data_IF_377680504010
#
_entry.id   IF_377680504010
#
_cell.length_a   1.000
_cell.length_b   1.000
_cell.length_c   1.000
_cell.angle_alpha   90.00
_cell.angle_beta   90.00
_cell.angle_gamma   90.00
#
_symmetry.space_group_name_H-M   'P 1'
#
loop_
_entity.id
_entity.type
_entity.pdbx_description
1 polymer ?
2 non-polymer ?
3 non-polymer ?
4 water ?
#
# COMPACT_ATOMS: atom_id res chain seq x y z
N UNK A 4 -36.77 0.67 2.05
CA UNK A 4 -35.47 -0.05 2.24
C UNK A 4 -34.49 0.05 1.05
N UNK A 5 -34.98 0.31 -0.20
CA UNK A 5 -34.01 0.65 -1.25
C UNK A 5 -33.12 1.83 -0.83
N UNK A 6 -31.83 1.76 -1.16
CA UNK A 6 -30.91 2.85 -0.85
C UNK A 6 -30.79 3.88 -1.99
N UNK A 7 -30.87 5.16 -1.64
CA UNK A 7 -30.74 6.24 -2.58
C UNK A 7 -29.56 7.08 -2.09
N UNK A 8 -28.47 7.16 -2.88
CA UNK A 8 -27.31 7.95 -2.47
C UNK A 8 -27.68 9.42 -2.32
N UNK A 9 -26.98 10.15 -1.42
CA UNK A 9 -27.16 11.59 -1.31
C UNK A 9 -26.97 12.29 -2.67
N UNK A 10 -27.62 13.46 -2.88
CA UNK A 10 -27.51 14.17 -4.15
C UNK A 10 -26.12 14.71 -4.51
N UNK A 11 -25.34 15.04 -3.48
CA UNK A 11 -23.97 15.51 -3.66
C UNK A 11 -23.21 15.33 -2.35
N UNK A 12 -21.90 15.58 -2.39
CA UNK A 12 -21.05 15.41 -1.22
C UNK A 12 -19.80 16.26 -1.35
N UNK A 13 -18.95 16.21 -0.31
CA UNK A 13 -17.63 16.83 -0.37
C UNK A 13 -16.63 15.75 -0.72
N UNK A 14 -15.70 16.12 -1.58
CA UNK A 14 -14.60 15.23 -1.95
C UNK A 14 -13.38 16.08 -2.28
N UNK A 15 -12.21 15.45 -2.29
CA UNK A 15 -10.98 16.14 -2.66
C UNK A 15 -10.61 15.75 -4.08
N UNK A 16 -10.22 16.73 -4.90
CA UNK A 16 -9.91 16.48 -6.31
C UNK A 16 -8.80 17.44 -6.77
N UNK A 17 -8.55 17.46 -8.06
CA UNK A 17 -7.69 18.46 -8.67
C UNK A 17 -8.54 19.26 -9.67
N UNK A 18 -8.39 20.58 -9.67
CA UNK A 18 -9.15 21.40 -10.60
C UNK A 18 -8.50 21.48 -11.99
N UNK A 19 -8.92 22.47 -12.77
CA UNK A 19 -8.43 22.63 -14.12
C UNK A 19 -7.05 23.28 -14.21
N UNK A 20 -6.58 23.84 -13.10
CA UNK A 20 -5.28 24.52 -13.06
C UNK A 20 -4.32 23.84 -12.08
N UNK A 21 -4.41 22.51 -12.05
CA UNK A 21 -3.52 21.63 -11.27
C UNK A 21 -3.43 21.94 -9.76
N UNK A 22 -4.52 22.43 -9.17
CA UNK A 22 -4.55 22.70 -7.74
C UNK A 22 -5.44 21.70 -7.02
N UNK A 23 -4.95 21.19 -5.89
CA UNK A 23 -5.74 20.33 -5.02
C UNK A 23 -6.89 21.13 -4.41
N UNK A 24 -8.10 20.58 -4.56
CA UNK A 24 -9.35 21.32 -4.34
C UNK A 24 -10.36 20.54 -3.50
N UNK A 25 -10.89 21.19 -2.46
CA UNK A 25 -12.06 20.71 -1.74
C UNK A 25 -13.28 21.06 -2.58
N UNK A 26 -14.02 20.04 -3.03
CA UNK A 26 -15.19 20.23 -3.88
C UNK A 26 -16.45 19.88 -3.08
N UNK A 27 -17.30 20.87 -2.82
CA UNK A 27 -18.45 20.66 -1.94
C UNK A 27 -19.75 20.28 -2.66
N UNK A 28 -19.66 20.14 -3.98
CA UNK A 28 -20.79 19.72 -4.78
C UNK A 28 -20.41 18.54 -5.67
N UNK A 29 -19.55 17.68 -5.15
CA UNK A 29 -19.11 16.47 -5.85
C UNK A 29 -20.23 15.42 -5.95
N UNK A 30 -20.19 14.54 -6.98
CA UNK A 30 -21.21 13.50 -7.12
C UNK A 30 -21.02 12.36 -6.11
N UNK A 31 -22.09 11.62 -5.84
CA UNK A 31 -22.02 10.36 -5.07
C UNK A 31 -22.11 9.18 -6.02
N UNK A 32 -21.25 8.15 -5.81
CA UNK A 32 -21.26 6.98 -6.69
C UNK A 32 -22.57 6.17 -6.59
N UNK A 33 -22.89 5.42 -7.63
CA UNK A 33 -24.04 4.51 -7.57
C UNK A 33 -23.57 3.24 -6.86
N UNK A 34 -24.49 2.46 -6.33
CA UNK A 34 -24.12 1.25 -5.60
C UNK A 34 -24.15 0.02 -6.51
N UNK A 35 -22.98 -0.60 -6.75
CA UNK A 35 -22.92 -1.88 -7.48
C UNK A 35 -23.62 -2.98 -6.69
N UNK A 36 -24.21 -3.94 -7.42
CA UNK A 36 -24.95 -5.05 -6.78
C UNK A 36 -24.04 -5.91 -5.93
N UNK A 37 -22.75 -5.93 -6.30
CA UNK A 37 -21.76 -6.78 -5.63
C UNK A 37 -20.80 -5.99 -4.70
N UNK A 38 -21.19 -4.78 -4.33
CA UNK A 38 -20.37 -3.96 -3.41
C UNK A 38 -21.21 -3.40 -2.26
N UNK A 39 -20.55 -2.68 -1.34
CA UNK A 39 -21.29 -2.04 -0.26
C UNK A 39 -21.00 -0.55 -0.25
N UNK A 40 -21.94 0.23 0.27
CA UNK A 40 -21.83 1.69 0.28
C UNK A 40 -21.22 2.10 1.61
N UNK A 41 -20.21 2.96 1.56
CA UNK A 41 -19.44 3.30 2.77
C UNK A 41 -19.47 4.78 3.11
N UNK A 42 -19.93 5.08 4.33
CA UNK A 42 -19.72 6.40 4.92
C UNK A 42 -18.30 6.41 5.51
N UNK A 43 -17.43 7.14 4.83
CA UNK A 43 -15.99 7.15 5.15
C UNK A 43 -15.78 7.80 6.52
N UNK A 44 -15.02 7.13 7.39
CA UNK A 44 -14.77 7.64 8.74
C UNK A 44 -13.32 8.13 8.94
N UNK A 45 -12.37 7.47 8.27
CA UNK A 45 -10.99 7.88 8.32
C UNK A 45 -10.32 7.56 6.98
N UNK A 46 -9.29 8.35 6.64
CA UNK A 46 -8.48 8.15 5.42
C UNK A 46 -7.01 8.27 5.77
N UNK A 47 -6.16 7.62 4.99
CA UNK A 47 -4.72 7.79 5.17
C UNK A 47 -4.12 8.47 3.93
N UNK A 48 -3.01 9.18 4.11
CA UNK A 48 -2.37 9.90 3.01
C UNK A 48 -1.20 9.04 2.46
N UNK A 49 -1.11 8.95 1.14
CA UNK A 49 -0.01 8.23 0.47
C UNK A 49 0.75 9.15 -0.49
N UNK A 50 2.09 8.98 -0.58
CA UNK A 50 2.85 9.81 -1.53
C UNK A 50 2.27 9.80 -2.94
N UNK A 51 1.70 8.67 -3.36
CA UNK A 51 1.14 8.59 -4.71
C UNK A 51 -0.09 9.49 -4.88
N UNK A 52 -0.74 9.90 -3.78
CA UNK A 52 -1.82 10.91 -3.86
C UNK A 52 -1.31 12.26 -4.37
N UNK A 53 -0.02 12.54 -4.09
CA UNK A 53 0.58 13.86 -4.28
C UNK A 53 1.30 14.02 -5.64
N UNK A 54 1.42 12.92 -6.38
CA UNK A 54 2.06 12.94 -7.71
C UNK A 54 1.08 13.40 -8.78
N UNK A 60 -3.01 13.81 -13.93
CA UNK A 60 -4.20 14.33 -13.28
C UNK A 60 -5.43 14.23 -14.20
N UNK A 61 -6.52 13.71 -13.64
CA UNK A 61 -7.81 13.81 -14.27
C UNK A 61 -8.55 14.84 -13.41
N UNK A 62 -8.63 16.09 -13.89
CA UNK A 62 -9.38 17.09 -13.12
C UNK A 62 -10.77 16.59 -12.81
N UNK A 63 -11.21 16.84 -11.58
CA UNK A 63 -12.56 16.50 -11.08
C UNK A 63 -12.77 15.05 -10.70
N UNK A 64 -11.78 14.18 -10.96
CA UNK A 64 -11.82 12.82 -10.44
C UNK A 64 -11.32 12.80 -9.00
N UNK A 65 -11.88 11.90 -8.18
CA UNK A 65 -11.61 11.92 -6.75
C UNK A 65 -10.19 11.41 -6.46
N UNK A 66 -9.55 12.03 -5.47
CA UNK A 66 -8.22 11.60 -5.00
C UNK A 66 -8.33 10.56 -3.87
N UNK A 67 -7.22 9.88 -3.55
CA UNK A 67 -7.18 9.07 -2.34
C UNK A 67 -7.32 7.56 -2.53
N UNK A 68 -6.49 6.83 -1.82
CA UNK A 68 -6.47 5.36 -1.89
C UNK A 68 -7.07 4.71 -0.65
N UNK A 69 -6.56 5.09 0.52
CA UNK A 69 -6.82 4.37 1.78
C UNK A 69 -8.05 4.92 2.50
N UNK A 70 -9.07 4.07 2.72
CA UNK A 70 -10.29 4.50 3.45
C UNK A 70 -10.70 3.43 4.48
N UNK A 71 -11.49 3.84 5.47
CA UNK A 71 -12.13 2.95 6.41
C UNK A 71 -13.45 3.63 6.77
N UNK A 72 -14.50 2.86 6.92
CA UNK A 72 -15.79 3.51 7.19
C UNK A 72 -16.88 2.56 7.57
N UNK A 73 -18.10 3.10 7.62
CA UNK A 73 -19.26 2.38 8.12
C UNK A 73 -20.15 2.07 6.94
N UNK A 74 -20.60 0.82 6.85
CA UNK A 74 -21.48 0.36 5.78
C UNK A 74 -22.88 0.94 6.01
N UNK A 75 -23.36 1.71 5.04
CA UNK A 75 -24.70 2.32 5.09
C UNK A 75 -25.71 1.66 4.16
N UNK A 76 -25.20 0.90 3.20
CA UNK A 76 -26.04 0.13 2.30
C UNK A 76 -25.26 -1.06 1.75
N UNK A 77 -26.00 -2.08 1.33
CA UNK A 77 -25.39 -3.32 0.87
C UNK A 77 -25.98 -3.70 -0.49
N UNK A 78 -25.12 -3.98 -1.46
CA UNK A 78 -25.54 -4.47 -2.77
C UNK A 78 -26.35 -5.75 -2.66
N UNK A 79 -27.26 -5.97 -3.61
CA UNK A 79 -28.20 -7.09 -3.54
C UNK A 79 -27.51 -8.46 -3.63
N UNK A 80 -26.33 -8.51 -4.27
CA UNK A 80 -25.58 -9.75 -4.42
C UNK A 80 -24.53 -9.99 -3.32
N UNK A 81 -24.44 -9.08 -2.35
CA UNK A 81 -23.45 -9.19 -1.28
C UNK A 81 -24.00 -10.00 -0.11
N UNK A 82 -23.28 -11.04 0.27
CA UNK A 82 -23.57 -11.77 1.51
C UNK A 82 -22.43 -11.57 2.51
N UNK A 83 -22.72 -11.84 3.78
CA UNK A 83 -21.74 -11.73 4.88
C UNK A 83 -21.42 -10.30 5.32
N UNK A 84 -22.13 -9.32 4.75
CA UNK A 84 -21.98 -7.92 5.17
C UNK A 84 -23.36 -7.32 5.45
N UNK A 85 -23.44 -6.56 6.53
CA UNK A 85 -24.68 -5.87 6.90
C UNK A 85 -24.43 -4.40 7.21
N UNK A 86 -25.50 -3.63 7.09
CA UNK A 86 -25.51 -2.23 7.46
C UNK A 86 -25.02 -2.09 8.92
N UNK A 87 -24.10 -1.17 9.14
CA UNK A 87 -23.52 -0.99 10.47
C UNK A 87 -22.13 -1.63 10.61
N UNK A 88 -21.84 -2.61 9.77
CA UNK A 88 -20.49 -3.21 9.72
C UNK A 88 -19.45 -2.12 9.39
N UNK A 89 -18.21 -2.37 9.80
CA UNK A 89 -17.11 -1.46 9.53
C UNK A 89 -16.19 -2.18 8.55
N UNK A 90 -15.77 -1.45 7.50
CA UNK A 90 -14.89 -1.99 6.48
C UNK A 90 -13.73 -1.05 6.17
N UNK A 91 -12.67 -1.62 5.59
CA UNK A 91 -11.52 -0.85 5.16
C UNK A 91 -11.02 -1.41 3.84
N UNK A 92 -10.38 -0.58 3.02
CA UNK A 92 -9.95 -1.05 1.71
C UNK A 92 -9.28 0.02 0.90
N UNK A 93 -8.95 -0.34 -0.33
CA UNK A 93 -8.30 0.58 -1.25
C UNK A 93 -9.25 0.99 -2.36
N UNK A 94 -9.19 2.27 -2.72
CA UNK A 94 -9.79 2.76 -3.96
C UNK A 94 -8.74 2.96 -5.07
N UNK A 95 -9.21 3.06 -6.29
CA UNK A 95 -8.30 3.27 -7.41
C UNK A 95 -8.36 4.74 -7.82
N UNK A 96 -7.51 5.55 -7.21
CA UNK A 96 -7.64 6.99 -7.30
C UNK A 96 -7.38 7.54 -8.69
N UNK A 97 -8.11 8.62 -9.01
CA UNK A 97 -7.95 9.36 -10.25
C UNK A 97 -8.16 8.51 -11.49
N UNK A 98 -9.14 7.62 -11.44
CA UNK A 98 -9.40 6.73 -12.57
C UNK A 98 -10.46 7.38 -13.45
N UNK A 99 -10.11 7.71 -14.71
CA UNK A 99 -11.04 8.42 -15.59
C UNK A 99 -12.38 7.72 -15.80
N UNK A 100 -12.39 6.38 -15.80
CA UNK A 100 -13.65 5.64 -15.98
C UNK A 100 -14.56 5.69 -14.73
N UNK A 101 -13.97 5.97 -13.56
CA UNK A 101 -14.72 5.97 -12.30
C UNK A 101 -14.37 7.20 -11.43
N UNK A 102 -14.64 8.41 -11.94
CA UNK A 102 -14.15 9.64 -11.28
C UNK A 102 -14.87 9.96 -9.97
N UNK A 103 -15.99 9.28 -9.73
CA UNK A 103 -16.79 9.37 -8.49
C UNK A 103 -16.39 8.34 -7.43
N UNK A 104 -15.27 7.65 -7.68
CA UNK A 104 -14.72 6.70 -6.70
C UNK A 104 -13.30 7.13 -6.26
N UNK A 105 -13.16 7.45 -4.99
CA UNK A 105 -11.85 7.72 -4.39
C UNK A 105 -12.03 7.71 -2.89
N UNK A 106 -10.93 7.49 -2.15
CA UNK A 106 -11.01 7.44 -0.71
C UNK A 106 -11.33 8.80 -0.08
N UNK A 107 -10.91 9.88 -0.74
CA UNK A 107 -11.06 11.25 -0.19
C UNK A 107 -12.43 11.83 -0.58
N UNK A 108 -13.46 11.15 -0.10
CA UNK A 108 -14.86 11.53 -0.27
C UNK A 108 -15.64 11.14 0.99
N UNK A 109 -16.81 11.76 1.19
CA UNK A 109 -17.67 11.42 2.32
C UNK A 109 -18.33 10.05 2.13
N UNK A 110 -18.60 9.69 0.88
CA UNK A 110 -19.23 8.43 0.51
C UNK A 110 -18.51 7.78 -0.67
N UNK A 111 -18.13 6.53 -0.49
CA UNK A 111 -17.53 5.76 -1.55
C UNK A 111 -18.18 4.38 -1.57
N UNK A 112 -17.73 3.56 -2.52
CA UNK A 112 -18.14 2.17 -2.59
C UNK A 112 -16.88 1.30 -2.51
N UNK A 113 -17.06 0.09 -1.98
CA UNK A 113 -15.96 -0.88 -1.98
C UNK A 113 -15.62 -1.24 -3.42
N UNK A 114 -14.38 -1.63 -3.67
CA UNK A 114 -13.95 -1.87 -5.04
C UNK A 114 -13.35 -3.26 -5.17
N UNK A 115 -13.80 -4.02 -6.17
CA UNK A 115 -13.37 -5.42 -6.33
C UNK A 115 -13.61 -6.23 -5.06
N UNK A 116 -12.60 -6.98 -4.65
CA UNK A 116 -12.57 -7.57 -3.31
C UNK A 116 -11.30 -7.10 -2.58
N UNK A 117 -10.94 -5.84 -2.85
CA UNK A 117 -9.75 -5.21 -2.26
C UNK A 117 -10.23 -4.42 -1.04
N UNK A 118 -10.76 -5.18 -0.09
CA UNK A 118 -11.33 -4.67 1.15
C UNK A 118 -11.64 -5.82 2.10
N UNK A 119 -11.88 -5.48 3.38
CA UNK A 119 -12.24 -6.45 4.43
C UNK A 119 -13.00 -5.75 5.55
N UNK A 120 -13.58 -6.55 6.44
CA UNK A 120 -14.25 -6.02 7.60
C UNK A 120 -13.16 -5.64 8.59
N UNK A 121 -13.32 -4.50 9.25
CA UNK A 121 -12.38 -4.11 10.31
C UNK A 121 -12.54 -5.07 11.50
N UNK A 122 -11.42 -5.63 12.01
CA UNK A 122 -11.49 -6.46 13.24
C UNK A 122 -12.02 -5.68 14.43
N UNK A 123 -12.79 -6.35 15.30
CA UNK A 123 -13.33 -5.71 16.51
C UNK A 123 -12.29 -4.82 17.22
N UNK A 124 -11.05 -5.33 17.33
CA UNK A 124 -9.97 -4.65 18.05
C UNK A 124 -9.26 -3.48 17.40
N UNK A 125 -9.59 -3.17 16.13
CA UNK A 125 -8.99 -2.03 15.43
C UNK A 125 -9.97 -0.85 15.34
N UNK A 126 -9.44 0.35 15.44
CA UNK A 126 -10.17 1.58 15.17
C UNK A 126 -10.19 1.90 13.66
N UNK A 127 -11.06 2.84 13.27
CA UNK A 127 -11.09 3.35 11.90
C UNK A 127 -9.71 3.88 11.46
N UNK A 128 -9.06 4.61 12.37
CA UNK A 128 -7.76 5.21 12.10
C UNK A 128 -6.68 4.16 11.84
N UNK A 129 -6.63 3.14 12.69
CA UNK A 129 -5.70 2.03 12.49
C UNK A 129 -5.95 1.28 11.18
N UNK A 130 -7.22 1.01 10.89
CA UNK A 130 -7.58 0.28 9.67
C UNK A 130 -7.30 1.09 8.39
N UNK A 131 -7.59 2.40 8.39
CA UNK A 131 -7.33 3.27 7.21
C UNK A 131 -5.84 3.30 6.85
N UNK A 132 -4.99 3.07 7.85
CA UNK A 132 -3.54 3.10 7.62
C UNK A 132 -3.02 1.95 6.77
N UNK A 133 -3.84 0.92 6.56
CA UNK A 133 -3.36 -0.38 6.03
C UNK A 133 -3.46 -0.66 4.51
N UNK A 134 -4.58 -0.25 3.87
CA UNK A 134 -4.82 -0.82 2.52
C UNK A 134 -3.69 -0.70 1.46
N UNK A 135 -3.13 0.49 1.23
CA UNK A 135 -2.05 0.61 0.23
C UNK A 135 -0.84 -0.25 0.64
N UNK A 136 -0.55 -0.29 1.94
CA UNK A 136 0.57 -1.08 2.47
C UNK A 136 0.35 -2.57 2.18
N UNK A 137 -0.83 -3.09 2.47
CA UNK A 137 -1.11 -4.51 2.25
C UNK A 137 -1.00 -4.81 0.77
N UNK A 138 -1.68 -3.99 -0.03
CA UNK A 138 -1.71 -4.12 -1.49
C UNK A 138 -0.31 -4.11 -2.12
N UNK A 139 0.47 -3.10 -1.78
CA UNK A 139 1.83 -2.94 -2.32
C UNK A 139 2.77 -4.07 -1.87
N UNK A 140 2.68 -4.45 -0.60
CA UNK A 140 3.47 -5.55 -0.06
C UNK A 140 3.20 -6.83 -0.85
N UNK A 141 1.93 -7.12 -1.11
CA UNK A 141 1.59 -8.28 -1.94
C UNK A 141 2.11 -8.22 -3.36
N UNK A 142 1.95 -7.07 -4.03
CA UNK A 142 2.42 -6.96 -5.42
C UNK A 142 3.94 -7.10 -5.44
N UNK A 143 4.62 -6.52 -4.45
CA UNK A 143 6.10 -6.61 -4.43
C UNK A 143 6.57 -8.08 -4.25
N UNK A 144 5.93 -8.79 -3.32
CA UNK A 144 6.27 -10.21 -3.10
C UNK A 144 6.00 -11.06 -4.35
N UNK A 145 4.89 -10.77 -5.05
CA UNK A 145 4.58 -11.47 -6.28
C UNK A 145 5.67 -11.21 -7.32
N UNK A 146 6.06 -9.96 -7.51
CA UNK A 146 7.06 -9.64 -8.51
C UNK A 146 8.43 -10.24 -8.16
N UNK A 147 8.75 -10.30 -6.87
CA UNK A 147 10.01 -10.90 -6.43
C UNK A 147 10.05 -12.42 -6.61
N UNK A 148 8.87 -13.02 -6.76
CA UNK A 148 8.74 -14.50 -6.86
C UNK A 148 8.72 -15.18 -5.50
N UNK A 149 8.09 -14.52 -4.55
CA UNK A 149 7.98 -15.01 -3.17
C UNK A 149 6.52 -15.36 -2.79
N UNK A 150 6.30 -16.56 -2.21
CA UNK A 150 4.92 -16.95 -1.87
C UNK A 150 4.34 -16.07 -0.78
N UNK A 151 3.03 -15.82 -0.85
CA UNK A 151 2.34 -15.08 0.20
C UNK A 151 2.28 -15.98 1.41
N UNK A 152 2.22 -15.39 2.63
CA UNK A 152 2.09 -16.16 3.88
C UNK A 152 0.84 -17.01 3.88
N UNK A 153 0.91 -18.11 4.64
CA UNK A 153 -0.27 -18.89 4.93
C UNK A 153 -0.96 -18.33 6.18
N UNK A 154 -2.24 -17.99 6.07
CA UNK A 154 -2.95 -17.50 7.24
C UNK A 154 -3.26 -18.61 8.26
N UNK A 155 -3.07 -19.86 7.84
CA UNK A 155 -3.46 -21.01 8.64
C UNK A 155 -2.26 -21.76 9.26
N UNK A 156 -1.05 -21.43 8.81
CA UNK A 156 0.18 -22.05 9.32
C UNK A 156 0.49 -21.65 10.76
N UNK A 157 1.25 -22.50 11.47
CA UNK A 157 1.57 -22.25 12.87
C UNK A 157 2.95 -21.64 13.06
N UNK A 158 3.77 -21.72 12.01
CA UNK A 158 5.07 -21.02 11.97
C UNK A 158 5.47 -20.84 10.50
N UNK A 159 6.48 -19.96 10.21
CA UNK A 159 6.94 -19.77 8.82
C UNK A 159 7.63 -21.00 8.26
N UNK A 160 7.65 -21.14 6.91
CA UNK A 160 8.51 -22.15 6.27
C UNK A 160 9.94 -22.09 6.79
N UNK A 161 10.58 -23.26 6.88
CA UNK A 161 11.93 -23.37 7.42
C UNK A 161 12.98 -23.24 6.32
N UNK A 162 14.06 -22.50 6.60
CA UNK A 162 15.24 -22.45 5.72
C UNK A 162 16.54 -22.52 6.52
N UNK A 163 17.18 -23.69 6.58
CA UNK A 163 18.39 -23.82 7.41
C UNK A 163 19.50 -22.87 6.99
N UNK A 164 19.49 -22.49 5.73
CA UNK A 164 20.38 -21.48 5.19
C UNK A 164 19.47 -20.28 4.92
N UNK A 165 19.67 -19.18 5.66
CA UNK A 165 18.73 -18.03 5.61
C UNK A 165 18.58 -17.48 4.20
N UNK A 166 17.37 -17.09 3.82
CA UNK A 166 17.15 -16.45 2.52
C UNK A 166 16.89 -14.98 2.80
N UNK A 167 17.89 -14.16 2.48
CA UNK A 167 17.79 -12.72 2.79
C UNK A 167 17.06 -11.94 1.73
N UNK A 168 16.39 -10.87 2.15
CA UNK A 168 15.76 -9.91 1.22
C UNK A 168 16.16 -8.52 1.69
N UNK A 169 16.86 -7.77 0.85
CA UNK A 169 17.24 -6.39 1.19
C UNK A 169 16.01 -5.49 1.03
N UNK A 170 15.72 -4.66 2.03
CA UNK A 170 14.60 -3.73 1.90
C UNK A 170 15.24 -2.33 2.06
N UNK A 171 15.36 -1.63 0.94
CA UNK A 171 15.98 -0.30 0.96
C UNK A 171 14.85 0.68 1.29
N UNK A 172 14.95 1.33 2.44
CA UNK A 172 13.86 2.21 2.90
C UNK A 172 12.98 1.46 3.89
N UNK A 173 13.61 0.96 4.96
CA UNK A 173 12.97 0.05 5.92
C UNK A 173 11.99 0.74 6.86
N UNK A 174 11.98 2.07 6.86
CA UNK A 174 11.01 2.80 7.69
C UNK A 174 9.81 3.34 6.88
N UNK A 175 9.81 3.08 5.58
CA UNK A 175 8.63 3.43 4.76
C UNK A 175 7.38 2.70 5.25
N UNK A 176 6.23 3.35 5.06
CA UNK A 176 4.95 2.66 5.30
C UNK A 176 4.86 1.28 4.57
N UNK A 177 5.26 1.24 3.31
CA UNK A 177 5.27 -0.03 2.56
C UNK A 177 6.20 -1.04 3.24
N UNK A 178 7.43 -0.64 3.60
CA UNK A 178 8.40 -1.62 4.14
C UNK A 178 7.94 -2.25 5.45
N UNK A 179 7.30 -1.47 6.32
CA UNK A 179 6.96 -2.02 7.63
C UNK A 179 5.91 -3.14 7.50
N UNK A 180 4.98 -3.00 6.55
CA UNK A 180 3.99 -4.06 6.28
C UNK A 180 4.65 -5.22 5.52
N UNK A 181 5.42 -4.89 4.49
CA UNK A 181 6.11 -5.91 3.70
C UNK A 181 7.05 -6.78 4.57
N UNK A 182 7.82 -6.16 5.46
CA UNK A 182 8.80 -6.95 6.23
C UNK A 182 8.10 -7.97 7.16
N UNK A 183 6.92 -7.62 7.67
CA UNK A 183 6.13 -8.58 8.46
C UNK A 183 5.70 -9.76 7.60
N UNK A 184 5.24 -9.48 6.39
CA UNK A 184 4.81 -10.51 5.46
C UNK A 184 5.99 -11.39 5.03
N UNK A 185 7.13 -10.76 4.75
CA UNK A 185 8.34 -11.53 4.40
C UNK A 185 8.70 -12.51 5.50
N UNK A 186 8.66 -12.05 6.74
CA UNK A 186 8.89 -12.93 7.90
C UNK A 186 7.90 -14.09 7.96
N UNK A 187 6.62 -13.80 7.75
CA UNK A 187 5.60 -14.85 7.82
C UNK A 187 5.87 -15.92 6.79
N UNK A 188 6.44 -15.53 5.64
CA UNK A 188 6.71 -16.45 4.51
C UNK A 188 8.08 -17.16 4.60
N UNK A 189 8.81 -16.88 5.68
CA UNK A 189 10.10 -17.51 5.93
C UNK A 189 11.35 -16.84 5.43
N UNK A 190 11.26 -15.55 5.07
CA UNK A 190 12.41 -14.79 4.57
C UNK A 190 12.96 -13.91 5.68
N UNK A 191 14.21 -13.49 5.51
CA UNK A 191 14.86 -12.67 6.52
C UNK A 191 15.20 -11.30 5.92
N UNK A 192 14.38 -10.28 6.26
CA UNK A 192 14.63 -8.93 5.73
C UNK A 192 15.80 -8.26 6.43
N UNK A 193 16.64 -7.59 5.65
CA UNK A 193 17.71 -6.71 6.12
C UNK A 193 17.36 -5.31 5.61
N UNK A 194 17.36 -4.31 6.48
CA UNK A 194 16.80 -3.01 6.09
C UNK A 194 17.79 -1.86 6.14
N UNK A 195 17.55 -0.81 5.34
CA UNK A 195 18.34 0.43 5.45
C UNK A 195 17.35 1.56 5.71
N UNK A 196 17.68 2.42 6.67
CA UNK A 196 16.85 3.59 6.96
C UNK A 196 17.65 4.53 7.86
N UNK A 197 17.02 5.58 8.39
CA UNK A 197 17.76 6.46 9.29
C UNK A 197 17.81 5.89 10.69
N UNK A 198 18.92 6.13 11.42
CA UNK A 198 19.08 5.65 12.79
C UNK A 198 17.89 5.80 13.73
N UNK A 199 17.16 6.91 13.66
CA UNK A 199 16.05 7.08 14.60
C UNK A 199 14.91 6.09 14.37
N UNK A 200 14.84 5.51 13.17
CA UNK A 200 13.85 4.49 12.86
C UNK A 200 14.37 3.02 12.97
N UNK A 201 15.56 2.83 13.51
CA UNK A 201 16.08 1.47 13.68
C UNK A 201 15.16 0.56 14.52
N UNK A 202 14.65 1.08 15.63
CA UNK A 202 13.80 0.28 16.52
C UNK A 202 12.52 -0.11 15.80
N UNK A 203 11.96 0.84 15.06
CA UNK A 203 10.75 0.58 14.24
C UNK A 203 11.00 -0.56 13.25
N UNK A 204 12.07 -0.44 12.48
CA UNK A 204 12.37 -1.44 11.47
C UNK A 204 12.51 -2.86 12.07
N UNK A 205 13.29 -2.97 13.16
CA UNK A 205 13.47 -4.24 13.84
C UNK A 205 12.14 -4.79 14.40
N UNK A 206 11.28 -3.90 14.92
CA UNK A 206 10.00 -4.32 15.47
C UNK A 206 9.08 -4.92 14.40
N UNK A 207 9.35 -4.55 13.16
CA UNK A 207 8.51 -4.93 12.01
C UNK A 207 9.11 -6.05 11.18
N UNK A 208 10.23 -6.63 11.65
CA UNK A 208 10.77 -7.85 11.09
C UNK A 208 12.20 -7.84 10.55
N UNK A 209 12.84 -6.67 10.54
CA UNK A 209 14.23 -6.56 10.02
C UNK A 209 15.17 -7.31 10.98
N UNK A 210 15.96 -8.26 10.46
CA UNK A 210 16.94 -8.98 11.28
C UNK A 210 18.06 -8.03 11.75
N UNK A 211 18.53 -7.22 10.81
CA UNK A 211 19.46 -6.14 11.08
C UNK A 211 19.07 -4.93 10.26
N UNK A 212 19.47 -3.77 10.74
CA UNK A 212 19.18 -2.52 10.05
C UNK A 212 20.41 -1.65 10.01
N UNK A 213 20.55 -0.87 8.95
CA UNK A 213 21.73 -0.04 8.70
C UNK A 213 21.36 1.34 8.24
N UNK A 214 22.18 2.34 8.60
CA UNK A 214 22.03 3.70 8.07
C UNK A 214 22.44 3.71 6.59
N UNK A 215 21.52 4.04 5.67
CA UNK A 215 21.84 4.02 4.23
C UNK A 215 22.99 4.97 3.83
N UNK A 216 23.30 5.94 4.70
CA UNK A 216 24.36 6.92 4.44
C UNK A 216 25.76 6.37 4.73
N UNK A 217 25.84 5.22 5.41
CA UNK A 217 27.14 4.69 5.87
C UNK A 217 28.10 4.35 4.71
N UNK A 218 29.38 4.79 4.81
CA UNK A 218 30.33 4.56 3.73
C UNK A 218 30.56 3.09 3.43
N UNK A 219 30.49 2.76 2.14
CA UNK A 219 30.74 1.40 1.60
C UNK A 219 29.77 0.37 2.15
N UNK A 220 28.57 0.84 2.49
CA UNK A 220 27.57 -0.04 3.08
C UNK A 220 27.22 -1.22 2.19
N UNK A 221 27.21 -1.04 0.86
CA UNK A 221 26.87 -2.19 -0.01
C UNK A 221 27.83 -3.37 0.15
N UNK A 222 29.12 -3.08 0.44
CA UNK A 222 30.11 -4.14 0.71
C UNK A 222 29.74 -4.87 1.98
N UNK A 223 29.36 -4.10 3.00
CA UNK A 223 28.93 -4.67 4.27
C UNK A 223 27.75 -5.61 4.04
N UNK A 224 26.77 -5.15 3.28
CA UNK A 224 25.63 -6.02 2.95
C UNK A 224 26.00 -7.24 2.14
N UNK A 225 26.86 -7.07 1.13
CA UNK A 225 27.28 -8.21 0.31
C UNK A 225 27.90 -9.24 1.20
N UNK A 226 28.80 -8.81 2.09
CA UNK A 226 29.46 -9.75 2.98
C UNK A 226 28.50 -10.45 3.94
N UNK A 227 27.57 -9.68 4.51
CA UNK A 227 26.56 -10.20 5.43
C UNK A 227 25.74 -11.33 4.80
N UNK A 228 25.42 -11.14 3.52
CA UNK A 228 24.52 -12.02 2.76
C UNK A 228 25.33 -13.05 1.96
N UNK A 229 26.60 -13.19 2.33
CA UNK A 229 27.51 -14.19 1.73
C UNK A 229 27.62 -14.10 0.22
N UNK A 230 27.56 -12.85 -0.29
CA UNK A 230 27.69 -12.58 -1.70
C UNK A 230 26.69 -13.37 -2.54
N UNK A 231 25.54 -13.67 -1.93
CA UNK A 231 24.45 -14.33 -2.64
C UNK A 231 23.08 -13.71 -2.36
N UNK A 232 23.02 -12.38 -2.16
CA UNK A 232 21.72 -11.70 -2.03
C UNK A 232 21.01 -11.79 -3.37
N UNK A 233 19.81 -12.34 -3.39
CA UNK A 233 19.11 -12.52 -4.66
C UNK A 233 17.84 -11.68 -4.77
N UNK A 234 17.48 -10.95 -3.72
CA UNK A 234 16.21 -10.19 -3.68
C UNK A 234 16.45 -8.83 -3.10
N UNK A 235 16.11 -7.79 -3.87
CA UNK A 235 16.20 -6.41 -3.36
C UNK A 235 14.88 -5.67 -3.62
N UNK A 236 14.28 -5.15 -2.56
CA UNK A 236 13.06 -4.36 -2.68
C UNK A 236 13.39 -2.91 -2.35
N UNK A 237 13.23 -2.07 -3.35
CA UNK A 237 13.59 -0.66 -3.26
C UNK A 237 12.32 0.16 -3.05
N UNK A 238 12.12 0.60 -1.80
CA UNK A 238 10.97 1.40 -1.38
C UNK A 238 11.17 2.90 -1.57
N UNK A 239 12.34 3.30 -2.07
CA UNK A 239 12.66 4.72 -2.29
C UNK A 239 12.65 5.12 -3.79
N UNK A 240 13.32 4.32 -4.61
CA UNK A 240 13.37 4.46 -6.09
C UNK A 240 13.89 5.81 -6.59
N UNK A 241 15.19 6.03 -6.38
CA UNK A 241 15.89 7.14 -6.97
C UNK A 241 17.24 6.64 -7.46
N UNK A 242 18.03 7.55 -8.02
CA UNK A 242 19.28 7.20 -8.63
C UNK A 242 20.21 6.46 -7.63
N UNK A 243 20.20 6.95 -6.40
CA UNK A 243 21.06 6.41 -5.32
C UNK A 243 20.60 5.03 -4.87
N UNK A 244 19.28 4.86 -4.69
CA UNK A 244 18.77 3.59 -4.17
C UNK A 244 18.97 2.47 -5.18
N UNK A 245 18.76 2.77 -6.47
CA UNK A 245 18.97 1.76 -7.52
C UNK A 245 20.45 1.31 -7.54
N UNK A 246 21.37 2.29 -7.53
CA UNK A 246 22.82 2.01 -7.52
C UNK A 246 23.18 1.11 -6.34
N UNK A 247 22.65 1.48 -5.17
CA UNK A 247 22.93 0.72 -3.94
C UNK A 247 22.43 -0.73 -4.05
N UNK A 248 21.19 -0.93 -4.51
CA UNK A 248 20.61 -2.27 -4.55
C UNK A 248 21.39 -3.15 -5.51
N UNK A 249 21.71 -2.59 -6.67
CA UNK A 249 22.52 -3.30 -7.65
C UNK A 249 23.88 -3.72 -7.10
N UNK A 250 24.49 -2.86 -6.28
CA UNK A 250 25.82 -3.14 -5.70
C UNK A 250 25.73 -4.23 -4.63
N UNK A 251 24.59 -4.31 -3.94
CA UNK A 251 24.41 -5.28 -2.85
C UNK A 251 24.07 -6.69 -3.30
N UNK A 252 23.41 -6.80 -4.46
CA UNK A 252 23.01 -8.10 -4.97
C UNK A 252 24.25 -8.96 -5.22
N UNK A 253 24.11 -10.25 -4.96
CA UNK A 253 25.24 -11.21 -5.06
C UNK A 253 25.87 -11.41 -6.42
N UNK A 254 27.01 -12.11 -6.42
CA UNK A 254 27.84 -12.30 -7.60
C UNK A 254 27.13 -13.12 -8.70
N UNK A 255 26.17 -13.95 -8.32
CA UNK A 255 25.48 -14.81 -9.28
C UNK A 255 24.21 -14.20 -9.82
N UNK A 256 23.82 -13.02 -9.33
CA UNK A 256 22.63 -12.35 -9.84
C UNK A 256 21.53 -12.24 -8.80
N UNK A 257 20.47 -11.58 -9.20
CA UNK A 257 19.37 -11.40 -8.27
C UNK A 257 18.25 -10.64 -8.93
N UNK A 258 17.26 -10.28 -8.14
CA UNK A 258 16.05 -9.62 -8.64
C UNK A 258 15.83 -8.32 -7.91
N UNK A 259 15.78 -7.24 -8.70
CA UNK A 259 15.48 -5.90 -8.16
C UNK A 259 14.03 -5.54 -8.44
N UNK A 260 13.28 -5.21 -7.40
CA UNK A 260 11.90 -4.73 -7.59
C UNK A 260 11.76 -3.34 -6.93
N UNK A 261 11.28 -2.37 -7.69
CA UNK A 261 11.07 -1.04 -7.07
C UNK A 261 9.59 -0.69 -6.98
N UNK A 262 9.26 0.29 -6.15
CA UNK A 262 7.83 0.66 -5.98
C UNK A 262 7.32 1.72 -6.99
N UNK A 263 8.25 2.34 -7.69
CA UNK A 263 7.98 3.35 -8.74
C UNK A 263 8.76 2.95 -10.01
N UNK A 264 8.38 3.47 -11.19
CA UNK A 264 9.24 3.31 -12.39
C UNK A 264 10.64 3.86 -12.14
N UNK A 265 11.68 3.21 -12.63
CA UNK A 265 13.01 3.72 -12.26
C UNK A 265 13.77 4.48 -13.30
N UNK A 266 14.60 5.45 -12.83
CA UNK A 266 15.32 6.36 -13.71
C UNK A 266 16.33 5.54 -14.50
N UNK A 267 16.96 6.12 -15.50
CA UNK A 267 18.13 5.48 -16.13
C UNK A 267 19.34 5.46 -15.18
N UNK A 271 22.76 -2.08 -17.00
CA UNK A 271 24.02 -2.73 -16.61
C UNK A 271 24.24 -4.07 -17.31
N UNK A 272 25.40 -4.69 -17.04
CA UNK A 272 25.65 -6.11 -17.40
C UNK A 272 25.37 -7.06 -16.21
N UNK A 273 25.29 -6.49 -15.00
CA UNK A 273 24.95 -7.21 -13.76
C UNK A 273 23.71 -8.05 -14.10
N UNK A 274 23.80 -9.35 -13.84
CA UNK A 274 22.74 -10.37 -14.15
C UNK A 274 21.50 -10.23 -13.27
N UNK A 275 20.87 -9.08 -13.37
CA UNK A 275 19.78 -8.74 -12.48
C UNK A 275 18.50 -8.56 -13.29
N UNK A 276 17.44 -9.28 -12.92
CA UNK A 276 16.14 -9.02 -13.52
C UNK A 276 15.48 -7.87 -12.74
N UNK A 277 14.58 -7.16 -13.41
CA UNK A 277 13.96 -5.95 -12.82
C UNK A 277 12.47 -5.85 -13.07
N UNK A 278 11.76 -5.30 -12.09
CA UNK A 278 10.30 -5.03 -12.21
C UNK A 278 9.95 -3.86 -11.32
N UNK A 279 8.79 -3.27 -11.55
CA UNK A 279 8.24 -2.27 -10.60
C UNK A 279 6.75 -2.48 -10.43
N UNK A 280 6.26 -2.18 -9.22
CA UNK A 280 4.86 -2.38 -8.89
C UNK A 280 4.00 -1.30 -9.52
N UNK A 281 2.93 -1.76 -10.16
CA UNK A 281 1.91 -0.87 -10.74
C UNK A 281 0.66 -1.03 -9.89
N UNK A 282 0.39 -0.01 -9.09
CA UNK A 282 -0.61 -0.07 -8.03
C UNK A 282 -2.01 -0.50 -8.47
N UNK A 283 -2.51 0.06 -9.59
CA UNK A 283 -3.87 -0.30 -10.05
C UNK A 283 -4.05 -1.77 -10.39
N UNK A 284 -2.95 -2.47 -10.65
CA UNK A 284 -3.06 -3.91 -10.93
C UNK A 284 -3.62 -4.74 -9.76
N UNK A 285 -3.63 -4.21 -8.53
CA UNK A 285 -4.27 -4.94 -7.43
C UNK A 285 -5.77 -5.19 -7.69
N UNK A 286 -6.38 -4.34 -8.51
CA UNK A 286 -7.81 -4.44 -8.86
C UNK A 286 -8.03 -5.29 -10.10
N UNK A 287 -6.97 -5.56 -10.85
CA UNK A 287 -7.05 -6.22 -12.17
C UNK A 287 -7.91 -5.52 -13.23
N UNK A 288 -8.11 -4.21 -13.12
CA UNK A 288 -9.00 -3.49 -14.06
C UNK A 288 -8.24 -2.84 -15.21
N UNK A 289 -6.91 -2.81 -15.10
CA UNK A 289 -6.06 -2.17 -16.08
C UNK A 289 -5.67 -0.75 -15.70
N UNK A 290 -4.89 -0.11 -16.57
CA UNK A 290 -4.32 1.21 -16.31
C UNK A 290 -4.08 1.94 -17.64
N UNK A 291 -4.29 3.26 -17.65
CA UNK A 291 -4.02 4.03 -18.87
C UNK A 291 -2.57 4.52 -18.92
N UNK A 292 -1.92 4.48 -17.75
CA UNK A 292 -0.49 4.74 -17.58
C UNK A 292 0.20 3.38 -17.31
N UNK A 293 1.45 3.20 -17.80
CA UNK A 293 2.26 4.11 -18.61
C UNK A 293 1.99 3.99 -20.11
N UNK A 294 2.06 5.12 -20.81
CA UNK A 294 1.93 5.16 -22.27
C UNK A 294 3.18 4.55 -22.87
N UNK A 295 3.08 3.98 -24.09
CA UNK A 295 1.83 3.77 -24.86
C UNK A 295 1.05 2.53 -24.40
N UNK A 296 -0.28 2.65 -24.41
CA UNK A 296 -1.23 1.54 -24.16
C UNK A 296 -1.57 1.21 -22.68
N UNK A 297 -0.69 1.57 -21.75
CA UNK A 297 -0.90 1.24 -20.32
C UNK A 297 -0.91 -0.26 -20.10
N UNK A 298 -1.89 -0.74 -19.33
CA UNK A 298 -2.08 -2.18 -19.14
C UNK A 298 -3.51 -2.60 -19.25
N UNK A 299 -3.75 -3.80 -19.80
CA UNK A 299 -5.11 -4.35 -19.86
C UNK A 299 -5.59 -4.81 -18.48
N UNK A 300 -6.89 -5.03 -18.35
CA UNK A 300 -7.41 -5.74 -17.18
C UNK A 300 -7.04 -7.21 -17.30
N UNK A 301 -7.00 -7.92 -16.18
CA UNK A 301 -6.79 -9.37 -16.23
C UNK A 301 -7.45 -10.07 -15.04
N UNK A 302 -8.05 -11.22 -15.29
CA UNK A 302 -8.71 -11.97 -14.22
C UNK A 302 -7.65 -12.48 -13.24
N UNK A 303 -6.48 -12.89 -13.72
CA UNK A 303 -5.42 -13.39 -12.83
C UNK A 303 -4.96 -12.31 -11.84
N UNK A 304 -4.77 -11.08 -12.32
CA UNK A 304 -4.46 -9.97 -11.41
C UNK A 304 -5.61 -9.72 -10.44
N UNK A 305 -6.85 -9.76 -10.95
CA UNK A 305 -8.03 -9.58 -10.09
C UNK A 305 -8.05 -10.64 -8.99
N UNK A 306 -7.86 -11.90 -9.40
CA UNK A 306 -7.94 -13.00 -8.41
C UNK A 306 -6.78 -12.91 -7.41
N UNK A 307 -5.61 -12.47 -7.88
CA UNK A 307 -4.49 -12.29 -6.93
C UNK A 307 -4.84 -11.25 -5.86
N UNK A 308 -5.41 -10.11 -6.25
CA UNK A 308 -5.83 -9.11 -5.24
C UNK A 308 -6.81 -9.64 -4.20
N UNK A 309 -7.81 -10.41 -4.65
CA UNK A 309 -8.82 -10.96 -3.78
C UNK A 309 -8.19 -11.96 -2.82
N UNK A 310 -7.30 -12.81 -3.37
CA UNK A 310 -6.59 -13.80 -2.54
C UNK A 310 -5.72 -13.10 -1.50
N UNK A 311 -4.95 -12.10 -1.94
CA UNK A 311 -4.08 -11.35 -1.03
C UNK A 311 -4.91 -10.76 0.12
N UNK A 312 -6.08 -10.19 -0.20
CA UNK A 312 -6.88 -9.48 0.80
C UNK A 312 -7.57 -10.45 1.76
N UNK A 313 -7.94 -11.63 1.25
CA UNK A 313 -8.48 -12.68 2.10
C UNK A 313 -7.41 -13.15 3.11
N UNK A 314 -6.18 -13.34 2.63
CA UNK A 314 -5.05 -13.72 3.48
C UNK A 314 -4.71 -12.59 4.46
N UNK A 315 -4.49 -11.39 3.94
CA UNK A 315 -4.09 -10.25 4.81
C UNK A 315 -5.20 -9.90 5.82
N UNK A 316 -6.46 -9.94 5.39
CA UNK A 316 -7.56 -9.68 6.32
C UNK A 316 -7.50 -10.60 7.53
N UNK A 317 -7.23 -11.88 7.30
CA UNK A 317 -7.11 -12.85 8.40
C UNK A 317 -5.89 -12.52 9.27
N UNK A 318 -4.76 -12.22 8.65
CA UNK A 318 -3.54 -11.88 9.40
C UNK A 318 -3.74 -10.64 10.27
N UNK A 319 -4.42 -9.62 9.74
CA UNK A 319 -4.77 -8.45 10.54
C UNK A 319 -5.69 -8.82 11.72
N UNK A 320 -6.72 -9.61 11.44
CA UNK A 320 -7.65 -10.13 12.45
C UNK A 320 -6.88 -10.86 13.56
N UNK A 321 -5.88 -11.65 13.17
CA UNK A 321 -5.15 -12.46 14.12
C UNK A 321 -4.00 -11.72 14.82
N UNK A 322 -3.81 -10.44 14.48
CA UNK A 322 -2.74 -9.63 15.09
C UNK A 322 -1.34 -9.91 14.56
N UNK A 323 -1.27 -10.60 13.41
CA UNK A 323 -0.02 -10.97 12.74
C UNK A 323 0.48 -9.94 11.74
N UNK A 324 -0.37 -8.97 11.42
CA UNK A 324 0.04 -7.86 10.57
C UNK A 324 -0.45 -6.57 11.20
N UNK A 325 0.50 -5.72 11.60
CA UNK A 325 0.17 -4.48 12.28
C UNK A 325 0.41 -3.25 11.42
N UNK A 326 -0.40 -2.22 11.66
CA UNK A 326 -0.31 -0.96 10.92
C UNK A 326 0.99 -0.19 11.17
N UNK A 327 1.36 0.68 10.23
CA UNK A 327 2.51 1.58 10.38
C UNK A 327 2.15 2.54 11.53
N UNK A 328 3.15 3.10 12.24
CA UNK A 328 2.76 4.02 13.33
C UNK A 328 1.97 5.21 12.82
N UNK A 329 1.01 5.68 13.63
CA UNK A 329 0.03 6.67 13.21
C UNK A 329 0.35 8.09 13.68
N UNK A 330 0.12 9.05 12.77
CA UNK A 330 -0.02 10.46 13.13
C UNK A 330 -1.43 10.84 12.74
N UNK A 331 -2.30 10.91 13.75
CA UNK A 331 -3.73 11.16 13.54
C UNK A 331 -4.10 12.65 13.67
N UNK A 332 -4.82 13.14 12.67
CA UNK A 332 -5.37 14.50 12.66
C UNK A 332 -6.89 14.36 12.65
N UNK A 333 -7.55 15.07 13.57
CA UNK A 333 -9.02 15.19 13.59
C UNK A 333 -9.36 16.41 12.75
N UNK A 334 -10.22 16.24 11.77
CA UNK A 334 -10.52 17.33 10.86
C UNK A 334 -11.42 16.95 9.71
N UNK A 335 -11.46 17.84 8.73
CA UNK A 335 -12.27 17.64 7.54
C UNK A 335 -11.37 17.61 6.33
N UNK A 336 -11.94 17.97 5.18
CA UNK A 336 -11.21 17.82 3.92
C UNK A 336 -10.04 18.76 3.70
N UNK A 337 -10.07 19.94 4.32
CA UNK A 337 -8.92 20.81 4.22
C UNK A 337 -7.73 20.20 4.95
N UNK A 338 -8.00 19.45 6.02
CA UNK A 338 -6.94 18.72 6.72
C UNK A 338 -6.27 17.64 5.84
N UNK A 339 -7.03 17.02 4.93
CA UNK A 339 -6.45 16.06 3.96
C UNK A 339 -5.50 16.79 3.01
N UNK A 340 -5.95 17.94 2.50
CA UNK A 340 -5.16 18.77 1.61
C UNK A 340 -3.84 19.16 2.29
N UNK A 341 -3.94 19.53 3.57
CA UNK A 341 -2.80 19.92 4.40
C UNK A 341 -1.87 18.72 4.63
N UNK A 342 -2.47 17.55 4.87
CA UNK A 342 -1.74 16.30 5.06
C UNK A 342 -0.93 15.93 3.82
N UNK A 343 -1.54 16.11 2.65
CA UNK A 343 -0.88 15.82 1.39
C UNK A 343 0.37 16.65 1.19
N UNK A 344 0.33 17.90 1.63
CA UNK A 344 1.48 18.78 1.52
C UNK A 344 2.63 18.36 2.44
N UNK A 345 2.28 17.90 3.64
CA UNK A 345 3.29 17.45 4.60
C UNK A 345 3.97 16.23 3.98
N UNK A 346 3.18 15.39 3.34
CA UNK A 346 3.70 14.17 2.73
C UNK A 346 4.54 14.44 1.48
N UNK A 347 4.04 15.32 0.60
CA UNK A 347 4.75 15.70 -0.61
C UNK A 347 6.15 16.25 -0.32
N UNK A 348 6.28 17.02 0.77
CA UNK A 348 7.53 17.70 1.11
C UNK A 348 8.50 16.78 1.83
N UNK A 349 8.13 15.50 1.91
CA UNK A 349 8.92 14.50 2.67
C UNK A 349 9.07 14.82 4.14
N UNK A 350 8.02 15.35 4.76
CA UNK A 350 8.12 15.81 6.15
C UNK A 350 7.71 14.79 7.21
N UNK A 351 7.27 13.60 6.77
CA UNK A 351 6.94 12.53 7.69
C UNK A 351 8.04 11.47 7.68
N UNK A 352 8.44 11.06 8.88
CA UNK A 352 9.39 9.97 9.05
C UNK A 352 8.87 8.92 10.05
N UNK A 353 8.73 7.69 9.58
CA UNK A 353 8.31 6.56 10.42
C UNK A 353 6.87 6.65 10.90
N UNK A 354 6.03 7.39 10.17
CA UNK A 354 4.61 7.52 10.52
C UNK A 354 3.75 7.66 9.29
N UNK A 355 2.48 7.32 9.46
CA UNK A 355 1.46 7.42 8.43
C UNK A 355 0.51 8.55 8.83
N UNK A 356 0.22 9.48 7.94
CA UNK A 356 -0.76 10.56 8.25
C UNK A 356 -2.18 9.99 8.02
N UNK A 357 -2.98 9.99 9.08
CA UNK A 357 -4.37 9.55 8.98
C UNK A 357 -5.26 10.72 9.38
N UNK A 358 -6.33 10.98 8.63
CA UNK A 358 -7.30 12.01 9.03
C UNK A 358 -8.59 11.33 9.44
N UNK A 359 -9.03 11.59 10.67
CA UNK A 359 -10.33 11.12 11.16
C UNK A 359 -11.35 12.19 10.82
N UNK A 360 -12.33 11.84 9.98
CA UNK A 360 -13.30 12.81 9.48
C UNK A 360 -14.36 13.15 10.52
N UNK A 361 -14.57 14.43 10.75
CA UNK A 361 -15.62 14.87 11.66
C UNK A 361 -16.91 15.10 10.90
N UNK A 362 -18.00 14.48 11.35
CA UNK A 362 -19.30 14.64 10.73
C UNK A 362 -20.27 15.26 11.71
N UNK A 363 -20.57 16.57 11.56
CA UNK A 363 -20.07 17.46 10.51
C UNK A 363 -18.80 18.21 10.93
X LIG B 1 6.76 6.75 3.24
X LIG B 1 6.19 6.37 4.56
X LIG B 1 6.28 8.01 2.66
X LIG B 1 8.37 6.87 3.36
X LIG B 1 8.99 7.94 4.01
X LIG B 1 10.44 7.55 4.34
X LIG B 1 11.28 7.39 3.24
X LIG B 1 11.10 8.66 5.13
X LIG B 1 10.61 8.59 6.43
X LIG B 1 12.57 8.29 5.04
X LIG B 1 12.96 7.31 5.99
X LIG B 1 12.63 7.63 3.68
X LIG B 1 13.31 8.43 2.64
X LIG B 1 12.86 9.56 1.98
X LIG B 1 13.76 9.95 1.06
X LIG B 1 14.81 9.08 1.14
X LIG B 1 16.02 9.00 0.45
X LIG B 1 16.35 9.88 -0.51
X LIG B 1 16.90 7.99 0.76
X LIG B 1 16.60 7.05 1.76
X LIG B 1 15.41 7.11 2.44
X LIG B 1 14.54 8.12 2.12
X LIG B 1 6.71 5.48 2.28
X LIG B 1 5.64 4.82 1.32
X LIG B 1 5.86 3.36 1.43
X LIG B 1 4.29 5.39 1.53
X LIG B 1 6.14 5.26 -0.13
X LIG B 1 7.52 5.12 -0.50
X LIG B 1 7.70 5.32 -2.01
X LIG B 1 7.07 4.22 -2.61
X LIG B 1 7.04 6.57 -2.60
X LIG B 1 7.81 7.07 -3.68
X LIG B 1 5.75 6.05 -3.20
X LIG B 1 5.40 6.81 -4.35
X LIG B 1 6.14 4.63 -3.58
X LIG B 1 4.97 3.75 -3.56
X LIG B 1 4.40 3.47 -4.78
X LIG B 1 3.28 2.67 -4.82
X LIG B 1 2.74 2.22 -6.15
X LIG B 1 1.43 1.73 -6.17
X LIG B 1 3.50 2.32 -7.28
X LIG B 1 2.72 2.18 -3.64
X LIG B 1 3.30 2.48 -2.40
X LIG B 1 4.44 3.27 -2.38
X LIG B 1 14.09 7.63 7.13
X LIG B 1 15.43 7.82 6.41
X LIG B 1 14.15 6.48 8.10
X LIG B 1 13.65 8.91 7.81
X LIG C 1 10.60 8.30 -1.60
X LIG C 1 10.34 7.57 -2.78
X LIG C 1 9.49 8.02 -0.59
X LIG C 1 10.05 7.72 0.66
X LIG C 1 8.41 9.12 -0.55
X LIG C 1 7.70 9.22 0.68
X LIG D 1 -18.32 -3.37 13.35
X LIG D 1 -19.66 -3.30 13.79
X LIG D 1 -17.97 -4.78 12.88
X LIG D 1 -17.87 -4.82 11.47
X LIG D 1 -16.66 -5.27 13.52
X LIG D 1 -15.62 -4.33 13.37
#
# INVERSE_FOLDING_TARGET
MGDQPFIPPPQQTALTVNDHDEVTVWNAAPCPMLPRDQVYVRVEAVAINPSDTSMRGQFATPWAFLGTDYAGTVVAVGSDVTHIQVGDRVYGAQNEMCPRTPDQGAFSQYTVTRGRVWAKIPKGLSFEQAAALPAGISTAGLAMKLLGLPLPSPSADQPPTHSKPVYVLVYGGSTATATVTMQMLRLSGYIPIATCSPHNFDLAKSRGAEEVFDYRAPNLAQTIRTYTKNNLRYALDCITNVESTTFCFAAIGRAGGHYVSLNPFPEHAATRKMVTTDWTLGPTIFGEGSTWPAPYGRPGSEEERQFGEDLWRIAGQLVEDGRLVHHPLRVVQGGFDHIKQGMELVRKGELSGEKLVVRLEGPLEHHHHHH
NAP PA O1A O2A O5B C5B C4B O4B C3B O3B C2B O2B C1B N9A C8A N7A C5A C6A N6A N1A C2A N3A C4A O3 PN O1N O2N O5D C5D C4D O4D C3D O3D C2D O2D C1D N1N C2N C3N C7N O7N N7N C4N C5N C6N P2B O1X O2X O3X
GOL C1 O1 C2 O2 C3 O3
GOL C1 O1 C2 O2 C3 O3
#
